data_IF_730892641047
#
_entry.id   IF_730892641047
#
_cell.length_a   1.000
_cell.length_b   1.000
_cell.length_c   1.000
_cell.angle_alpha   90.00
_cell.angle_beta   90.00
_cell.angle_gamma   90.00
#
_symmetry.space_group_name_H-M   'P 1'
#
loop_
_entity.id
_entity.type
_entity.pdbx_description
1 polymer ?
#
# COMPACT_ATOMS: atom_id res chain seq x y z
N UNK A 1 -61.37 -34.32 52.76
CA UNK A 1 -60.05 -33.87 53.46
C UNK A 1 -58.86 -34.94 53.45
N UNK A 2 -58.14 -35.19 52.68
CA UNK A 2 -56.62 -34.61 52.90
C UNK A 2 -56.63 -33.76 51.71
N UNK A 3 -55.99 -32.15 51.29
CA UNK A 3 -55.43 -31.95 50.50
C UNK A 3 -53.83 -31.88 51.04
N UNK A 4 -52.67 -32.94 50.68
CA UNK A 4 -51.43 -32.90 50.55
C UNK A 4 -50.65 -31.96 50.15
N UNK A 5 -50.56 -30.71 51.24
CA UNK A 5 -49.43 -29.02 51.08
C UNK A 5 -48.25 -29.68 51.34
N UNK A 6 -47.57 -29.85 50.18
CA UNK A 6 -46.14 -29.53 49.91
C UNK A 6 -45.83 -27.80 50.25
N UNK A 7 -45.60 -27.83 51.40
CA UNK A 7 -44.76 -26.51 51.92
C UNK A 7 -43.09 -26.59 51.96
N UNK A 8 -42.68 -25.82 51.36
CA UNK A 8 -41.15 -25.60 51.58
C UNK A 8 -40.37 -25.75 52.82
N UNK A 9 -40.53 -26.48 53.26
CA UNK A 9 -38.86 -27.07 54.40
C UNK A 9 -39.21 -28.29 54.55
N UNK A 10 -39.78 -29.23 55.26
CA UNK A 10 -39.85 -30.71 55.61
C UNK A 10 -40.68 -31.67 54.86
N UNK A 11 -39.81 -32.51 54.62
CA UNK A 11 -40.60 -33.95 53.97
C UNK A 11 -40.62 -35.02 55.15
N UNK A 12 -41.66 -35.08 56.07
CA UNK A 12 -42.00 -35.77 56.48
C UNK A 12 -42.28 -37.36 56.50
N UNK A 13 -41.05 -38.24 57.00
CA UNK A 13 -41.10 -39.75 56.70
C UNK A 13 -42.29 -41.00 56.03
N UNK A 14 -43.34 -40.26 56.51
CA UNK A 14 -44.76 -41.35 56.79
C UNK A 14 -44.95 -41.31 55.33
N UNK A 15 -45.22 -40.40 54.29
CA UNK A 15 -45.65 -40.35 52.80
C UNK A 15 -44.99 -41.18 51.84
N UNK A 16 -44.50 -41.94 52.02
CA UNK A 16 -43.82 -43.45 51.57
C UNK A 16 -44.15 -44.33 50.97
N UNK A 17 -45.23 -45.06 50.80
CA UNK A 17 -45.52 -46.39 50.24
C UNK A 17 -46.75 -45.95 49.86
N UNK A 18 -47.62 -46.90 48.48
CA UNK A 18 -47.03 -47.61 47.37
C UNK A 18 -46.89 -45.54 46.45
N UNK A 19 -45.48 -46.05 45.31
CA UNK A 19 -45.29 -44.72 44.90
C UNK A 19 -46.01 -44.12 43.87
N UNK A 20 -46.44 -42.65 44.05
CA UNK A 20 -46.23 -41.86 42.61
C UNK A 20 -45.20 -40.78 42.72
N UNK A 21 -44.52 -40.69 41.76
CA UNK A 21 -43.27 -39.85 41.61
C UNK A 21 -43.74 -38.31 41.83
N UNK A 22 -43.10 -38.08 43.47
CA UNK A 22 -43.44 -37.02 43.91
C UNK A 22 -42.05 -36.13 42.88
N UNK A 23 -42.23 -35.37 41.78
CA UNK A 23 -41.37 -34.47 41.17
C UNK A 23 -41.47 -32.84 42.02
N UNK A 24 -40.25 -33.25 43.22
CA UNK A 24 -40.40 -32.11 43.28
C UNK A 24 -39.89 -30.67 42.26
N UNK A 25 -40.31 -29.37 42.60
CA UNK A 25 -39.90 -28.37 41.35
C UNK A 25 -38.09 -28.15 41.83
N UNK A 26 -37.81 -27.99 40.02
CA UNK A 26 -36.68 -27.93 40.07
C UNK A 26 -35.89 -26.87 41.08
N UNK A 27 -34.68 -27.09 41.48
CA UNK A 27 -34.24 -26.16 42.03
C UNK A 27 -33.62 -24.88 41.23
N UNK A 28 -33.80 -24.05 42.21
CA UNK A 28 -33.32 -22.28 41.60
C UNK A 28 -31.93 -22.58 41.01
N UNK A 29 -31.81 -21.77 40.09
CA UNK A 29 -30.37 -21.99 39.01
C UNK A 29 -29.35 -21.28 40.05
N UNK A 30 -28.32 -22.26 39.95
CA UNK A 30 -26.54 -21.87 40.69
C UNK A 30 -26.99 -20.46 39.63
N UNK A 31 -25.49 -19.53 40.90
CA UNK A 31 -25.25 -18.36 40.22
C UNK A 31 -24.61 -18.58 38.90
N UNK A 32 -24.40 -17.58 38.23
CA UNK A 32 -23.41 -17.85 36.86
C UNK A 32 -21.77 -17.33 37.59
N UNK A 33 -21.67 -18.78 36.61
CA UNK A 33 -20.00 -18.55 36.73
C UNK A 33 -18.99 -17.63 36.55
N UNK A 34 -17.72 -16.82 36.99
CA UNK A 34 -16.91 -15.92 37.02
C UNK A 34 -16.92 -15.49 35.20
N UNK A 35 -16.85 -14.66 34.98
CA UNK A 35 -16.35 -14.26 33.54
C UNK A 35 -14.90 -14.68 32.86
N UNK A 36 -14.69 -15.31 32.22
CA UNK A 36 -13.23 -15.85 31.78
C UNK A 36 -12.37 -14.68 31.59
N UNK A 37 -11.01 -15.44 31.70
CA UNK A 37 -9.84 -14.21 31.61
C UNK A 37 -10.24 -13.50 30.13
N UNK A 38 -10.07 -12.54 29.87
CA UNK A 38 -9.44 -12.07 28.43
C UNK A 38 -8.54 -12.76 27.67
N UNK A 39 -8.83 -12.98 26.38
CA UNK A 39 -7.79 -13.63 25.70
C UNK A 39 -6.63 -13.23 25.63
N UNK A 40 -5.02 -13.72 25.13
CA UNK A 40 -4.21 -12.94 24.56
C UNK A 40 -4.17 -11.89 23.45
N UNK A 41 -3.71 -10.58 23.26
CA UNK A 41 -3.26 -9.33 22.15
C UNK A 41 -3.42 -10.72 20.98
N UNK A 42 -4.05 -10.12 20.19
CA UNK A 42 -3.61 -10.90 18.46
C UNK A 42 -2.25 -10.04 18.10
N UNK A 43 -1.92 -10.74 17.41
CA UNK A 43 -0.51 -10.57 16.65
C UNK A 43 -1.15 -8.83 15.71
N UNK A 44 0.15 -7.88 15.77
CA UNK A 44 -0.07 -6.72 14.77
C UNK A 44 -0.14 -7.56 13.47
N UNK A 45 -1.10 -7.28 12.40
CA UNK A 45 -0.54 -7.34 11.09
C UNK A 45 0.12 -6.13 10.62
N UNK A 46 1.13 -7.07 9.50
CA UNK A 46 2.56 -6.10 9.21
C UNK A 46 2.23 -5.01 7.75
N UNK A 47 0.69 -4.92 7.88
CA UNK A 47 0.02 -4.61 6.30
C UNK A 47 -0.55 -5.14 5.75
N UNK A 48 -0.68 -4.22 4.33
CA UNK A 48 -0.93 -5.00 2.93
C UNK A 48 0.20 -4.75 1.75
N UNK A 49 -0.12 -5.10 0.97
CA UNK A 49 1.26 -4.29 -0.07
C UNK A 49 0.37 -4.30 -1.56
N UNK A 50 0.54 -2.89 -1.80
CA UNK A 50 -0.03 -2.42 -3.31
C UNK A 50 1.08 -2.96 -3.92
N UNK A 51 1.07 -3.35 -4.91
CA UNK A 51 1.79 -4.17 -6.04
C UNK A 51 1.52 -3.33 -7.28
N UNK A 52 2.97 -2.54 -7.43
CA UNK A 52 3.00 -2.38 -8.91
C UNK A 52 4.06 -2.72 -10.17
N UNK A 53 3.83 -2.93 -10.95
CA UNK A 53 4.69 -3.78 -12.32
C UNK A 53 4.14 -3.03 -13.69
N UNK A 54 5.12 -2.86 -14.69
CA UNK A 54 4.61 -2.86 -15.60
C UNK A 54 4.15 -3.15 -17.00
N UNK A 55 3.93 -4.81 -16.34
CA UNK A 55 3.46 -5.33 -17.08
C UNK A 55 4.35 -5.61 -19.11
N UNK A 56 3.92 -5.97 -20.04
CA UNK A 56 4.55 -6.33 -21.20
C UNK A 56 4.75 -5.29 -21.70
N UNK A 57 4.69 -3.96 -21.06
CA UNK A 57 4.56 -2.86 -21.73
C UNK A 57 5.73 -1.97 -20.63
N UNK A 58 6.96 -1.63 -21.44
CA UNK A 58 8.48 -1.03 -21.18
C UNK A 58 8.13 0.08 -20.49
N UNK A 59 8.79 0.87 -19.28
CA UNK A 59 8.52 1.90 -19.22
C UNK A 59 9.84 2.84 -20.34
N UNK A 60 9.11 3.90 -20.50
CA UNK A 60 10.51 5.24 -21.39
C UNK A 60 10.36 6.55 -20.71
N UNK A 61 11.59 6.59 -20.50
CA UNK A 61 12.08 7.72 -19.70
C UNK A 61 12.73 8.47 -20.47
N UNK A 62 12.87 10.08 -20.52
CA UNK A 62 13.44 11.04 -20.87
C UNK A 62 13.77 11.83 -20.25
N UNK A 63 15.15 12.60 -20.43
CA UNK A 63 15.68 13.82 -19.89
C UNK A 63 15.73 15.08 -20.86
N UNK A 64 15.42 16.37 -20.25
CA UNK A 64 15.54 17.13 -21.16
C UNK A 64 16.32 17.83 -20.90
N UNK A 65 16.77 18.73 -22.12
CA UNK A 65 17.61 19.71 -22.02
C UNK A 65 17.20 21.47 -21.92
N UNK A 66 17.28 21.43 -21.00
CA UNK A 66 17.20 23.31 -20.46
C UNK A 66 17.93 24.07 -20.11
N UNK A 67 18.38 25.30 -20.36
CA UNK A 67 18.73 26.26 -19.61
C UNK A 67 18.84 27.01 -18.67
N UNK A 68 17.62 26.25 -18.02
CA UNK A 68 17.40 27.14 -15.88
C UNK A 68 17.61 25.76 -15.72
N UNK A 69 18.77 25.74 -14.24
CA UNK A 69 18.65 24.98 -13.21
C UNK A 69 17.75 24.23 -12.51
N UNK A 70 16.67 23.84 -12.96
CA UNK A 70 15.70 23.27 -12.83
C UNK A 70 14.91 22.01 -13.00
N UNK A 71 15.89 21.19 -12.60
CA UNK A 71 15.54 19.41 -12.24
C UNK A 71 14.44 19.13 -13.23
N UNK A 72 15.63 19.02 -14.41
CA UNK A 72 14.71 18.78 -16.01
C UNK A 72 14.33 17.51 -16.53
N UNK A 73 13.03 16.63 -15.62
CA UNK A 73 12.90 15.46 -16.26
C UNK A 73 11.96 15.60 -17.51
N UNK A 74 12.34 14.91 -18.32
CA UNK A 74 11.59 14.99 -19.58
C UNK A 74 10.11 14.30 -19.36
N UNK A 75 9.97 13.03 -20.40
CA UNK A 75 8.84 12.02 -20.32
C UNK A 75 8.98 11.30 -19.17
N UNK A 76 7.89 11.10 -18.30
CA UNK A 76 7.30 10.27 -17.30
C UNK A 76 7.05 9.01 -17.27
N UNK A 77 6.88 8.13 -16.42
CA UNK A 77 5.93 6.69 -16.67
C UNK A 77 5.17 6.49 -15.42
N UNK A 78 3.65 6.54 -15.60
CA UNK A 78 2.75 6.27 -14.92
C UNK A 78 2.66 4.34 -14.50
N UNK A 79 2.60 3.98 -13.36
CA UNK A 79 2.59 2.71 -13.39
C UNK A 79 1.10 2.26 -12.04
N UNK A 80 0.37 1.94 -13.02
CA UNK A 80 -0.85 0.93 -11.82
C UNK A 80 -1.34 -0.30 -11.87
N UNK A 81 -1.28 -1.51 -11.58
CA UNK A 81 -1.69 -2.56 -11.46
C UNK A 81 -1.84 -3.43 -12.86
N UNK A 82 -0.43 -3.73 -13.51
CA UNK A 82 0.26 -4.33 -14.47
C UNK A 82 0.25 -3.44 -16.00
N UNK A 83 -0.63 -1.98 -15.33
CA UNK A 83 -0.78 -1.07 -16.57
C UNK A 83 0.26 -0.33 -16.58
N UNK A 84 0.87 0.28 -17.61
CA UNK A 84 1.43 1.72 -17.82
C UNK A 84 1.08 2.49 -18.76
N UNK A 85 1.42 3.75 -18.69
CA UNK A 85 0.99 4.64 -19.57
C UNK A 85 2.37 5.66 -19.61
N UNK A 86 2.85 5.38 -20.81
CA UNK A 86 4.20 6.37 -21.22
C UNK A 86 4.12 7.87 -21.37
N UNK A 87 5.21 8.54 -21.46
CA UNK A 87 4.72 9.85 -22.54
C UNK A 87 3.98 10.94 -21.50
N UNK A 88 4.06 10.94 -20.36
CA UNK A 88 3.82 11.63 -19.37
C UNK A 88 4.60 13.22 -19.11
N UNK A 89 4.13 14.41 -19.01
CA UNK A 89 4.81 15.12 -18.18
C UNK A 89 4.82 16.03 -17.19
N UNK A 90 5.38 16.47 -16.51
CA UNK A 90 5.00 17.33 -15.13
C UNK A 90 4.56 19.15 -15.76
N UNK A 91 3.12 18.82 -15.17
CA UNK A 91 3.21 20.61 -15.37
C UNK A 91 3.23 21.75 -14.58
N UNK A 92 3.26 23.07 -14.55
CA UNK A 92 3.95 23.56 -13.37
C UNK A 92 3.14 23.57 -11.49
N UNK A 93 4.03 23.02 -11.43
CA UNK A 93 4.22 22.80 -9.83
C UNK A 93 4.27 21.40 -9.37
N UNK A 94 4.80 20.41 -10.29
CA UNK A 94 4.69 18.80 -10.54
C UNK A 94 3.87 18.32 -10.52
N UNK A 95 2.86 18.29 -10.92
CA UNK A 95 1.12 17.96 -11.02
C UNK A 95 1.54 17.26 -12.27
N UNK A 96 0.83 15.63 -12.16
CA UNK A 96 1.19 14.95 -13.47
C UNK A 96 -0.43 14.62 -13.92
N UNK A 97 -0.98 15.01 -15.13
CA UNK A 97 -2.30 14.68 -16.01
C UNK A 97 -2.40 13.30 -16.19
N UNK A 98 -3.68 12.44 -15.85
CA UNK A 98 -3.34 10.43 -16.31
C UNK A 98 -4.63 11.26 -17.12
N UNK A 99 -4.88 10.77 -18.37
CA UNK A 99 -5.59 10.93 -19.47
C UNK A 99 -6.66 9.84 -19.55
N UNK A 100 -6.40 8.56 -18.74
CA UNK A 100 -7.60 7.76 -18.44
C UNK A 100 -7.71 7.83 -16.93
N UNK A 101 -6.95 8.27 -15.62
CA UNK A 101 -7.24 8.09 -14.39
C UNK A 101 -7.19 6.75 -13.80
N UNK A 102 -7.43 5.47 -14.45
CA UNK A 102 -8.22 4.48 -14.16
C UNK A 102 -6.94 3.01 -13.81
N UNK A 103 -5.46 3.65 -13.66
CA UNK A 103 -4.89 2.80 -13.00
C UNK A 103 -4.41 3.42 -11.61
N UNK A 104 -5.05 4.45 -11.17
CA UNK A 104 -4.40 4.68 -10.13
C UNK A 104 -5.66 3.44 -8.91
N UNK A 105 -4.87 2.90 -7.97
CA UNK A 105 -5.13 2.43 -6.62
C UNK A 105 -6.34 3.48 -6.09
N UNK A 106 -7.29 3.30 -5.94
CA UNK A 106 -8.35 4.20 -4.75
C UNK A 106 -8.16 2.97 -3.28
N UNK A 107 -7.95 4.30 -2.33
CA UNK A 107 -7.68 3.85 -1.32
C UNK A 107 -9.23 3.92 -0.31
N UNK A 108 -9.38 2.41 0.00
CA UNK A 108 -10.53 2.20 0.47
C UNK A 108 -10.98 2.65 1.83
N UNK A 109 -9.70 2.71 2.86
CA UNK A 109 -9.75 3.28 4.05
C UNK A 109 -8.52 4.29 4.69
N UNK A 110 -8.38 4.77 5.51
CA UNK A 110 -7.20 5.68 5.97
C UNK A 110 -6.06 4.51 6.26
N UNK A 111 -5.06 4.88 5.43
CA UNK A 111 -3.74 4.34 5.39
C UNK A 111 -2.73 4.80 6.27
N UNK A 112 -1.57 4.09 6.41
CA UNK A 112 -0.36 4.05 6.63
C UNK A 112 0.48 3.61 5.60
N UNK A 113 0.84 4.35 4.51
CA UNK A 113 2.71 4.30 4.05
C UNK A 113 3.94 3.94 5.05
N UNK A 114 4.37 2.59 5.01
CA UNK A 114 5.53 2.83 6.10
C UNK A 114 6.93 1.98 5.09
N UNK A 115 6.30 1.44 3.45
CA UNK A 115 7.64 1.24 3.11
C UNK A 115 7.35 1.39 1.73
N UNK A 116 8.55 1.63 1.13
CA UNK A 116 8.36 1.21 -0.55
C UNK A 116 9.79 0.58 -0.82
N UNK A 117 9.47 0.01 -1.74
CA UNK A 117 10.91 -0.45 -2.57
C UNK A 117 10.27 -0.70 -4.33
N UNK A 118 11.54 -0.18 -5.18
CA UNK A 118 11.33 0.28 -6.67
C UNK A 118 12.50 -0.66 -7.19
N UNK A 119 12.19 -1.30 -8.28
CA UNK A 119 13.19 -1.71 -9.05
C UNK A 119 12.94 -1.20 -10.48
N UNK A 120 13.95 -0.89 -11.27
CA UNK A 120 14.42 -0.58 -12.88
C UNK A 120 15.00 -1.79 -13.39
N UNK A 121 15.44 -2.30 -14.89
CA UNK A 121 15.80 -2.84 -15.45
C UNK A 121 15.60 -2.16 -16.57
N UNK A 122 17.41 -1.53 -17.42
CA UNK A 122 17.27 -1.00 -18.58
C UNK A 122 17.31 -1.98 -19.81
N UNK A 123 16.59 -1.53 -21.07
CA UNK A 123 16.64 -2.62 -22.34
C UNK A 123 17.31 -2.89 -22.95
N UNK A 124 17.97 -1.62 -23.30
CA UNK A 124 18.57 -0.59 -24.39
C UNK A 124 19.97 -0.41 -23.21
N UNK A 125 21.42 -0.23 -24.32
CA UNK A 125 22.69 0.31 -23.71
C UNK A 125 22.29 1.81 -24.00
N UNK A 126 23.25 2.51 -22.51
CA UNK A 126 23.01 3.63 -22.62
C UNK A 126 24.18 4.39 -22.84
N UNK A 127 24.62 5.67 -23.47
CA UNK A 127 25.84 6.73 -23.32
C UNK A 127 25.40 8.28 -22.90
N UNK A 128 25.82 7.93 -21.78
CA UNK A 128 25.60 9.38 -21.13
C UNK A 128 27.25 10.41 -20.91
N UNK A 129 28.20 9.69 -21.87
CA UNK A 129 29.76 10.75 -21.39
C UNK A 129 29.81 11.17 -20.05
N UNK A 130 30.00 12.46 -19.88
CA UNK A 130 30.18 12.95 -18.38
C UNK A 130 28.64 13.18 -17.65
N UNK A 131 27.51 12.78 -18.07
CA UNK A 131 26.02 13.05 -17.67
C UNK A 131 25.97 12.32 -16.61
N UNK A 132 25.48 12.43 -15.51
CA UNK A 132 25.25 11.28 -14.25
C UNK A 132 23.22 11.38 -14.13
N UNK A 133 22.83 10.27 -14.34
CA UNK A 133 21.29 10.31 -14.10
C UNK A 133 20.71 9.78 -13.45
N UNK A 134 19.87 9.78 -12.34
CA UNK A 134 19.33 9.51 -11.53
C UNK A 134 17.85 8.87 -11.43
N UNK A 135 17.75 7.37 -11.85
CA UNK A 135 16.45 6.79 -12.21
C UNK A 135 15.43 7.32 -10.90
N UNK A 136 14.00 7.19 -10.59
CA UNK A 136 13.48 8.00 -9.38
C UNK A 136 11.67 7.07 -9.59
N UNK A 137 11.58 6.95 -8.40
CA UNK A 137 9.78 5.97 -8.33
C UNK A 137 9.25 6.76 -7.19
N UNK A 138 8.10 7.62 -7.22
CA UNK A 138 7.55 8.40 -6.34
C UNK A 138 5.85 8.29 -6.30
N UNK A 139 5.39 7.95 -5.34
CA UNK A 139 4.14 8.28 -5.29
C UNK A 139 3.25 9.36 -5.48
N UNK A 140 2.11 8.84 -6.31
CA UNK A 140 1.38 10.57 -6.37
C UNK A 140 -0.16 10.40 -6.17
N UNK A 141 -0.70 11.21 -5.76
CA UNK A 141 -1.98 11.66 -4.95
C UNK A 141 -2.82 12.31 -5.68
N UNK A 142 -4.03 11.83 -6.03
CA UNK A 142 -5.49 12.65 -6.13
C UNK A 142 -7.03 12.01 -5.84
N UNK A 143 -7.65 13.24 -5.54
CA UNK A 143 -9.08 13.03 -5.08
C UNK A 143 -9.86 12.25 -5.82
N UNK A 144 -10.37 11.30 -5.40
CA UNK A 144 -11.51 10.25 -6.21
C UNK A 144 -11.96 10.90 -7.92
N UNK A 145 -12.21 12.40 -7.43
CA UNK A 145 -12.74 12.86 -8.61
C UNK A 145 -12.16 13.66 -9.93
N UNK A 146 -10.85 13.72 -9.19
CA UNK A 146 -9.86 14.11 -10.56
C UNK A 146 -8.82 13.59 -11.12
N UNK A 147 -8.23 13.98 -12.29
CA UNK A 147 -6.93 12.96 -13.04
C UNK A 147 -6.23 14.03 -12.81
N UNK A 148 -5.83 14.94 -12.40
CA UNK A 148 -4.59 15.52 -11.54
C UNK A 148 -3.94 14.96 -10.78
N UNK A 149 -3.27 14.66 -10.30
CA UNK A 149 -1.94 13.95 -9.48
C UNK A 149 -1.27 14.82 -8.92
N UNK A 150 -0.50 15.12 -7.43
CA UNK A 150 0.19 15.73 -7.13
C UNK A 150 1.51 14.75 -6.16
N UNK A 151 2.24 15.19 -6.18
CA UNK A 151 3.58 14.17 -5.92
C UNK A 151 3.56 14.36 -4.46
N UNK A 152 3.11 12.70 -3.86
CA UNK A 152 3.00 12.67 -2.47
C UNK A 152 4.22 12.89 -1.77
N UNK A 153 4.57 13.58 -0.33
CA UNK A 153 5.89 13.92 -0.15
C UNK A 153 6.21 12.97 0.76
N UNK A 154 7.92 12.73 0.98
CA UNK A 154 8.24 11.52 1.44
C UNK A 154 8.09 10.06 1.10
N UNK A 155 7.79 9.96 0.10
CA UNK A 155 8.04 8.70 -1.18
C UNK A 155 8.05 8.59 -2.54
N UNK A 156 9.30 9.15 -2.43
CA UNK A 156 10.11 9.54 -3.13
C UNK A 156 11.40 8.30 -2.86
N UNK A 157 11.58 7.74 -3.51
CA UNK A 157 12.64 6.85 -4.11
C UNK A 157 13.67 6.86 -4.94
N UNK A 158 14.85 7.35 -4.42
CA UNK A 158 16.18 7.04 -5.82
C UNK A 158 16.69 5.88 -5.83
N UNK A 159 16.59 5.20 -7.18
CA UNK A 159 17.54 4.54 -7.93
C UNK A 159 18.68 4.10 -7.78
N UNK A 160 19.27 3.27 -6.85
CA UNK A 160 21.03 3.19 -7.05
C UNK A 160 21.16 1.91 -8.18
N UNK A 161 22.82 1.54 -9.08
CA UNK A 161 23.01 2.83 -8.78
C UNK A 161 23.06 4.03 -10.27
N UNK A 162 23.64 5.07 -9.84
CA UNK A 162 23.35 6.49 -10.83
C UNK A 162 24.18 6.22 -11.80
N UNK A 163 23.52 6.20 -12.94
CA UNK A 163 23.58 6.06 -14.13
C UNK A 163 24.99 7.28 -14.87
N UNK A 164 25.76 6.66 -15.18
CA UNK A 164 27.46 7.11 -15.71
C UNK A 164 27.89 6.51 -16.60
N UNK A 165 28.34 7.37 -17.66
CA UNK A 165 29.83 6.50 -18.46
C UNK A 165 28.56 6.02 -19.76
N UNK A 166 28.86 4.68 -19.96
CA UNK A 166 28.11 3.58 -20.64
C UNK A 166 27.42 2.50 -19.97
N UNK A 167 26.33 2.45 -19.87
CA UNK A 167 25.72 1.71 -19.12
C UNK A 167 24.65 0.37 -19.92
N UNK A 168 25.58 -0.82 -19.69
CA UNK A 168 25.30 -2.39 -20.50
C UNK A 168 23.61 -2.19 -19.93
N UNK A 169 22.67 -3.07 -21.06
CA UNK A 169 21.86 -3.43 -21.65
C UNK A 169 21.25 -4.45 -20.50
N UNK A 170 20.15 -4.44 -19.78
CA UNK A 170 20.21 -5.12 -18.48
C UNK A 170 20.85 -4.93 -17.56
N UNK A 171 21.53 -3.53 -17.07
CA UNK A 171 21.67 -3.31 -16.01
C UNK A 171 20.32 -2.67 -14.80
N UNK A 172 20.56 -3.33 -13.63
CA UNK A 172 19.40 -3.36 -12.45
C UNK A 172 19.48 -2.04 -11.50
N UNK A 173 18.82 -1.31 -11.47
CA UNK A 173 18.64 -0.29 -10.46
C UNK A 173 17.41 -1.01 -9.19
N UNK A 174 18.25 -0.50 -8.22
CA UNK A 174 16.86 -0.69 -7.11
C UNK A 174 17.00 0.22 -5.54
N UNK A 175 16.02 0.23 -5.20
CA UNK A 175 16.15 1.86 -4.03
C UNK A 175 14.71 1.21 -2.46
N UNK A 176 14.70 1.35 -1.79
CA UNK A 176 13.42 1.49 -0.96
C UNK A 176 13.62 2.11 -0.14
N UNK A 177 13.20 2.47 0.43
CA UNK A 177 12.26 3.52 2.18
C UNK A 177 11.69 2.69 2.94
N UNK A 178 11.86 3.06 4.41
CA UNK A 178 11.66 2.35 5.12
C UNK A 178 10.82 3.43 6.46
N UNK A 179 10.25 2.21 7.04
CA UNK A 179 9.46 3.53 8.31
C UNK A 179 8.71 4.63 8.03
N UNK A 180 8.65 4.85 6.98
CA UNK A 180 7.47 6.27 6.74
C UNK A 180 6.78 6.18 7.48
N UNK A 181 6.12 7.42 8.19
CA UNK A 181 4.87 8.09 8.37
C UNK A 181 3.89 8.73 8.02
N UNK A 182 3.96 8.37 6.67
CA UNK A 182 3.09 9.06 5.56
C UNK A 182 1.35 8.48 5.72
N UNK A 183 0.97 9.43 5.95
CA UNK A 183 -0.74 9.27 6.05
C UNK A 183 -1.56 9.45 4.67
N UNK A 184 -2.50 8.41 4.32
CA UNK A 184 -3.26 8.74 3.34
C UNK A 184 -4.84 8.37 3.51
N UNK A 185 -5.49 9.07 3.16
CA UNK A 185 -7.37 9.48 3.45
C UNK A 185 -7.54 8.32 2.82
N UNK A 186 -9.12 7.79 3.23
CA UNK A 186 -10.16 6.91 2.40
C UNK A 186 -10.07 8.18 1.09
N UNK A 187 -10.48 7.54 -0.21
CA UNK A 187 -10.98 7.80 -1.20
C UNK A 187 -9.92 8.62 -2.10
N UNK A 188 -8.86 8.46 -1.51
CA UNK A 188 -7.54 9.55 -2.51
C UNK A 188 -7.34 8.29 -3.37
N UNK A 189 -6.94 8.53 -4.71
CA UNK A 189 -6.13 7.94 -5.39
C UNK A 189 -4.60 8.19 -5.29
N UNK A 190 -3.94 6.63 -5.89
CA UNK A 190 -2.47 6.77 -5.71
C UNK A 190 -1.90 6.18 -7.27
N UNK A 191 -1.08 6.51 -7.16
CA UNK A 191 -0.61 6.04 -8.55
C UNK A 191 1.08 5.65 -8.38
N UNK A 192 2.10 5.44 -8.66
CA UNK A 192 3.52 5.45 -9.21
C UNK A 192 3.71 5.70 -10.21
N UNK A 193 4.81 6.40 -10.10
CA UNK A 193 5.23 7.67 -11.40
C UNK A 193 6.90 7.34 -10.86
N UNK A 194 7.19 6.39 -12.31
CA UNK A 194 9.05 6.72 -12.66
C UNK A 194 9.02 7.90 -13.56
N UNK A 195 10.62 8.20 -12.83
CA UNK A 195 11.17 9.54 -13.96
C UNK A 195 12.61 9.67 -13.76
N UNK A 196 13.45 9.71 -14.39
CA UNK A 196 14.55 10.28 -14.48
C UNK A 196 14.98 11.35 -14.68
N UNK A 197 16.64 11.88 -13.79
CA UNK A 197 16.62 13.10 -13.74
C UNK A 197 18.37 13.45 -13.94
N UNK A 198 18.87 14.59 -14.72
CA UNK A 198 20.18 14.83 -14.42
C UNK A 198 20.70 15.07 -12.93
N UNK A 199 21.64 14.57 -12.33
CA UNK A 199 21.93 14.79 -11.10
C UNK A 199 23.60 15.94 -10.74
N UNK A 200 24.30 15.30 -12.04
CA UNK A 200 25.76 16.08 -12.43
C UNK A 200 25.56 15.78 -13.67
N UNK A 201 26.98 16.72 -14.06
CA UNK A 201 27.28 17.06 -15.44
C UNK A 201 26.67 17.72 -16.83
N UNK A 202 27.31 17.47 -17.87
CA UNK A 202 26.20 18.77 -18.89
C UNK A 202 25.16 17.86 -19.32
N UNK A 203 24.25 19.00 -19.77
CA UNK A 203 22.63 18.74 -20.45
C UNK A 203 22.79 17.57 -21.53
N UNK A 204 21.82 16.84 -20.95
CA UNK A 204 21.80 15.57 -21.89
C UNK A 204 20.55 14.86 -22.12
N UNK A 205 19.94 15.11 -23.64
CA UNK A 205 18.62 14.51 -23.88
C UNK A 205 19.22 12.82 -24.01
N UNK A 206 18.58 11.95 -23.67
CA UNK A 206 18.19 10.56 -23.69
C UNK A 206 16.96 10.16 -23.15
N UNK A 207 16.36 8.75 -24.13
CA UNK A 207 15.92 7.69 -23.45
C UNK A 207 15.81 6.78 -23.28
N UNK A 208 15.60 6.36 -21.63
CA UNK A 208 15.62 5.15 -21.28
C UNK A 208 14.71 4.36 -21.12
N UNK A 209 14.74 3.34 -21.85
CA UNK A 209 13.60 2.04 -21.95
C UNK A 209 14.09 0.99 -20.85
N UNK A 210 12.88 0.89 -20.10
CA UNK A 210 12.97 -0.73 -19.31
C UNK A 210 11.78 -1.19 -18.75
N UNK A 211 12.15 -2.84 -17.93
CA UNK A 211 11.05 -3.00 -17.15
C UNK A 211 10.68 -2.70 -15.69
N UNK A 212 10.04 -2.27 -15.21
CA UNK A 212 9.94 -1.45 -13.69
C UNK A 212 8.79 -2.12 -12.87
N UNK A 213 9.07 -1.98 -11.69
CA UNK A 213 7.77 -2.55 -10.38
C UNK A 213 8.90 -1.89 -9.12
N UNK A 214 7.50 -2.19 -8.29
CA UNK A 214 7.64 -1.98 -6.73
C UNK A 214 6.44 -2.27 -5.89
N UNK A 215 6.71 -2.42 -4.68
CA UNK A 215 5.80 -2.79 -3.45
C UNK A 215 6.15 -1.62 -2.41
N UNK A 216 4.34 -1.03 -2.48
CA UNK A 216 4.48 -0.13 -1.05
C UNK A 216 3.45 -1.21 -0.18
N UNK A 217 4.26 -1.07 1.48
CA UNK A 217 3.66 -1.44 2.09
C UNK A 217 2.54 -0.16 2.79
N UNK A 218 1.50 -1.08 3.15
CA UNK A 218 0.00 0.08 3.62
C UNK A 218 -0.55 -0.69 5.30
N UNK A 219 -0.49 0.23 6.24
CA UNK A 219 -1.34 -0.24 7.54
C UNK A 219 -2.15 0.03 7.77
#
# INVERSE_FOLDING_TARGET
QHNCFCGSQQCFPQCCYPKPHCKCPPGPRGPRGPRGLRGPKGEGSDGAIIPFASGNTLVALTTVVNESNALTTGYVAAIGFGETQNGNTFGVGGELALAAGNMAFSVPRNIRITDITAFFTNTAQLTLGASAIQISAQLFYSPATDIAFLPLPGTRVNLTPVLTGVVPANSVFTGSLKDLKVSVLSGTKLVLVFFARLVSGPSIAVTITGNAGAGVNIA
#
